data_IF_254068369436
#
_entry.id   IF_254068369436
#
_cell.length_a   1.000
_cell.length_b   1.000
_cell.length_c   1.000
_cell.angle_alpha   90.00
_cell.angle_beta   90.00
_cell.angle_gamma   90.00
#
_symmetry.space_group_name_H-M   'P 1'
#
loop_
_entity.id
_entity.type
_entity.pdbx_description
1 polymer ?
#
# COMPACT_ATOMS: atom_id res chain seq x y z
N UNK A 1 -20.98 51.01 -30.82
CA UNK A 1 -21.71 49.90 -30.83
C UNK A 1 -20.79 48.66 -30.06
N UNK A 2 -20.86 48.57 -28.70
CA UNK A 2 -20.57 47.48 -28.03
C UNK A 2 -20.71 46.05 -28.74
N UNK A 3 -20.01 44.91 -28.83
CA UNK A 3 -19.84 43.43 -29.18
C UNK A 3 -18.75 42.65 -29.76
N UNK A 4 -17.85 42.36 -29.42
CA UNK A 4 -17.57 41.16 -29.01
C UNK A 4 -16.17 40.66 -27.90
N UNK A 5 -17.41 40.38 -27.06
CA UNK A 5 -16.54 39.55 -25.54
C UNK A 5 -15.87 37.77 -26.36
N UNK A 6 -14.67 37.50 -25.57
CA UNK A 6 -13.98 36.70 -25.51
C UNK A 6 -14.47 35.59 -26.05
N UNK A 7 -13.03 35.03 -26.31
CA UNK A 7 -13.15 33.60 -27.10
C UNK A 7 -11.90 33.15 -27.41
N UNK A 8 -10.77 33.02 -26.61
CA UNK A 8 -9.48 32.34 -26.93
C UNK A 8 -8.89 32.36 -25.53
N UNK A 9 -9.80 31.65 -24.35
CA UNK A 9 -8.70 30.80 -23.42
C UNK A 9 -9.76 29.74 -23.04
N UNK A 10 -9.88 28.69 -23.95
CA UNK A 10 -10.18 27.55 -23.54
C UNK A 10 -9.48 26.97 -25.00
N UNK A 11 -8.51 26.13 -24.92
CA UNK A 11 -7.99 24.53 -24.77
C UNK A 11 -6.41 24.34 -24.11
N UNK A 12 -5.95 25.13 -23.67
CA UNK A 12 -4.85 24.45 -22.90
C UNK A 12 -4.56 24.05 -21.89
N UNK A 13 -5.82 23.27 -21.21
CA UNK A 13 -6.19 22.58 -19.75
C UNK A 13 -5.65 21.15 -20.23
N UNK A 14 -5.53 20.66 -21.18
CA UNK A 14 -5.51 19.29 -21.57
C UNK A 14 -3.67 18.92 -21.75
N UNK A 15 -3.09 18.81 -20.68
CA UNK A 15 -2.31 17.22 -20.77
C UNK A 15 -1.57 17.87 -18.98
N UNK A 16 -2.15 17.47 -18.07
CA UNK A 16 -1.80 16.75 -17.16
C UNK A 16 -2.63 16.06 -16.50
N UNK A 17 -3.04 14.91 -17.12
CA UNK A 17 -3.60 13.82 -16.77
C UNK A 17 -2.15 13.45 -15.85
N UNK A 18 -1.96 14.22 -14.61
CA UNK A 18 -1.12 13.35 -12.93
C UNK A 18 -1.19 11.93 -13.30
N UNK A 19 -0.41 11.14 -13.80
CA UNK A 19 -0.25 9.49 -13.38
C UNK A 19 -0.76 9.45 -12.04
N UNK A 20 -1.93 8.80 -11.59
CA UNK A 20 -2.65 8.50 -10.14
C UNK A 20 -1.84 7.75 -9.75
N UNK A 21 -0.66 6.61 -10.44
CA UNK A 21 0.74 6.02 -10.18
C UNK A 21 2.00 6.35 -10.55
N UNK A 22 2.37 6.56 -9.77
CA UNK A 22 3.96 6.72 -10.37
C UNK A 22 4.55 5.76 -11.59
N UNK A 23 4.57 6.19 -12.78
CA UNK A 23 5.41 5.59 -14.03
C UNK A 23 6.30 4.54 -13.73
N UNK A 24 6.91 5.13 -12.42
CA UNK A 24 8.55 3.77 -12.42
C UNK A 24 7.65 2.92 -11.61
N UNK A 25 7.15 1.75 -12.26
CA UNK A 25 6.68 0.41 -12.00
C UNK A 25 7.61 -0.34 -11.07
N UNK A 26 8.53 0.04 -10.19
CA UNK A 26 9.25 -0.70 -9.30
C UNK A 26 8.50 -1.51 -8.71
N UNK A 27 8.83 -2.97 -9.17
CA UNK A 27 7.28 -3.92 -8.63
C UNK A 27 7.81 -4.03 -7.44
N UNK A 28 9.23 -4.06 -6.54
CA UNK A 28 10.08 -4.54 -5.41
C UNK A 28 9.54 -2.90 -4.68
N UNK A 29 9.73 -2.05 -5.02
CA UNK A 29 8.97 -0.56 -4.13
C UNK A 29 7.95 -1.06 -4.32
N UNK A 30 6.62 -1.19 -5.01
CA UNK A 30 5.58 -1.60 -4.48
C UNK A 30 5.02 -2.30 -3.65
N UNK A 31 5.87 -3.38 -3.87
CA UNK A 31 5.64 -4.35 -2.51
C UNK A 31 6.25 -4.32 -1.29
N UNK A 32 6.87 -2.83 -1.07
CA UNK A 32 7.42 -2.73 -0.22
C UNK A 32 6.81 -1.49 0.64
N UNK A 33 6.28 -0.68 -0.25
CA UNK A 33 5.07 -0.22 0.21
C UNK A 33 3.69 -0.74 0.86
N UNK A 34 3.61 -1.65 0.18
CA UNK A 34 2.23 -2.53 -0.08
C UNK A 34 2.55 -3.56 1.87
N UNK A 35 3.76 -3.85 2.26
CA UNK A 35 3.83 -4.54 2.93
C UNK A 35 4.14 -3.28 4.23
N UNK A 36 4.38 -2.08 4.38
CA UNK A 36 4.86 -1.12 5.08
C UNK A 36 3.07 -0.46 5.41
N UNK A 37 1.99 -1.03 4.06
CA UNK A 37 0.99 -0.46 4.28
C UNK A 37 0.38 -1.32 5.82
N UNK A 38 0.53 -2.70 5.11
CA UNK A 38 -0.23 -3.95 6.14
C UNK A 38 0.22 -3.78 7.37
N UNK A 39 1.27 -2.85 7.83
CA UNK A 39 2.27 -3.13 9.18
C UNK A 39 1.70 -1.35 9.84
N UNK A 40 0.85 -0.97 9.44
CA UNK A 40 -0.02 -0.11 9.81
C UNK A 40 -0.84 -0.28 10.61
N UNK A 41 -1.58 -1.38 10.48
CA UNK A 41 -2.40 -1.51 11.30
C UNK A 41 -4.01 -1.31 10.22
N UNK A 42 -3.97 -1.16 9.07
CA UNK A 42 -5.05 -1.32 7.83
C UNK A 42 -6.02 -2.46 8.48
N UNK A 43 -5.42 -3.64 9.04
CA UNK A 43 -6.10 -4.75 9.39
C UNK A 43 -6.44 -4.45 10.88
N UNK A 44 -7.82 -4.75 11.64
CA UNK A 44 -8.13 -3.86 13.02
C UNK A 44 -7.09 -4.94 13.89
N UNK A 45 -5.76 -4.59 14.22
CA UNK A 45 -4.80 -4.67 14.76
C UNK A 45 -5.25 -4.13 16.39
N UNK A 46 -5.36 -4.41 17.53
CA UNK A 46 -5.25 -4.52 18.60
C UNK A 46 -4.31 -3.66 18.76
N UNK A 47 -4.42 -2.02 19.41
CA UNK A 47 -3.12 -1.40 19.94
C UNK A 47 -2.60 -0.10 18.36
N UNK A 48 -2.76 -0.41 17.28
CA UNK A 48 -2.76 0.22 16.43
C UNK A 48 -3.84 1.49 16.46
N UNK A 49 -3.10 2.77 15.62
CA UNK A 49 -3.53 4.28 15.56
C UNK A 49 -4.93 4.36 14.20
N UNK A 50 -5.52 4.38 14.68
CA UNK A 50 -6.51 4.74 13.29
C UNK A 50 -6.05 5.48 12.20
N UNK A 51 -5.63 5.27 11.21
CA UNK A 51 -5.76 5.60 9.45
C UNK A 51 -4.25 5.50 9.71
N UNK A 52 -3.37 5.49 10.50
CA UNK A 52 -1.75 5.22 10.59
C UNK A 52 -1.29 5.24 9.42
N UNK A 53 -0.52 5.97 8.36
CA UNK A 53 -0.19 6.01 7.37
C UNK A 53 -1.31 6.59 5.91
N UNK A 54 -2.25 6.78 6.11
CA UNK A 54 -3.24 7.08 5.41
C UNK A 54 -2.72 8.58 4.70
N UNK A 55 -2.52 9.27 5.25
CA UNK A 55 -1.86 10.51 4.40
C UNK A 55 -0.47 10.17 3.62
N UNK A 56 0.19 9.46 4.22
CA UNK A 56 1.26 9.04 3.03
C UNK A 56 0.81 8.74 1.93
N UNK A 57 0.19 7.47 2.20
CA UNK A 57 -0.48 6.46 0.76
C UNK A 57 -1.73 6.76 0.43
N UNK A 58 -2.35 7.30 0.31
CA UNK A 58 -4.11 7.54 0.44
C UNK A 58 -4.13 8.32 -1.50
N UNK A 59 -2.74 8.94 -1.67
CA UNK A 59 -2.77 9.26 -3.49
C UNK A 59 -2.75 7.89 -3.79
N UNK A 60 -2.08 7.42 -3.70
CA UNK A 60 -1.61 5.77 -4.74
C UNK A 60 -1.85 4.73 -4.23
N UNK A 61 -2.90 4.63 -2.79
CA UNK A 61 -2.92 2.95 -2.39
C UNK A 61 -4.17 3.27 -1.39
N UNK A 62 -5.78 2.41 -2.15
CA UNK A 62 -7.17 2.72 -1.30
C UNK A 62 -6.67 2.28 0.46
N UNK A 63 -7.14 2.63 1.06
CA UNK A 63 -7.43 2.30 2.48
C UNK A 63 -8.64 1.84 2.82
N UNK A 64 -8.93 0.60 2.02
CA UNK A 64 -10.40 0.09 2.19
C UNK A 64 -10.64 -1.01 3.43
N UNK A 65 -11.07 -1.04 4.26
CA UNK A 65 -11.81 -1.91 5.40
C UNK A 65 -12.44 -2.98 4.62
N UNK A 66 -11.55 -4.15 4.83
CA UNK A 66 -12.43 -5.85 4.50
C UNK A 66 -12.73 -6.47 5.71
N UNK A 67 -14.24 -6.65 5.80
CA UNK A 67 -15.38 -7.02 7.09
C UNK A 67 -14.92 -8.36 7.18
N UNK A 68 -14.12 -9.42 6.49
CA UNK A 68 -14.17 -10.50 5.80
C UNK A 68 -12.52 -10.73 6.98
N UNK A 69 -11.60 -9.79 6.55
CA UNK A 69 -10.52 -9.81 6.98
C UNK A 69 -9.50 -8.80 8.17
N UNK A 70 -10.92 -7.78 8.85
CA UNK A 70 -10.97 -6.91 9.57
C UNK A 70 -11.32 -7.58 10.90
N UNK A 71 -11.94 -8.61 10.96
CA UNK A 71 -12.37 -8.86 12.68
C UNK A 71 -10.61 -8.44 13.44
N UNK A 72 -10.62 -8.15 15.10
CA UNK A 72 -9.93 -7.91 15.42
C UNK A 72 -9.06 -8.90 15.93
N UNK A 73 -7.84 -8.62 15.68
CA UNK A 73 -6.70 -9.63 15.67
C UNK A 73 -5.50 -8.93 16.59
N UNK A 74 -5.16 -10.27 17.22
CA UNK A 74 -4.10 -9.80 18.09
C UNK A 74 -2.76 -9.95 17.74
N UNK A 75 -1.99 -8.70 17.85
CA UNK A 75 -0.56 -8.03 17.30
C UNK A 75 0.55 -9.31 17.97
N UNK A 76 1.14 -9.33 17.20
CA UNK A 76 2.16 -10.66 17.48
C UNK A 76 3.87 -10.02 17.61
N UNK A 77 4.35 -8.96 16.52
CA UNK A 77 5.29 -8.04 16.43
C UNK A 77 5.15 -6.89 16.56
N UNK A 78 6.49 -6.30 17.08
CA UNK A 78 6.37 -4.41 16.24
C UNK A 78 7.95 -4.29 15.66
N UNK A 79 7.66 -3.85 14.09
CA UNK A 79 8.66 -3.73 13.70
C UNK A 79 8.93 -1.97 13.91
N UNK A 80 10.29 -1.59 14.25
CA UNK A 80 10.87 -0.45 14.38
C UNK A 80 10.85 0.47 13.74
N UNK A 81 10.61 0.07 12.10
CA UNK A 81 10.68 1.17 10.93
C UNK A 81 10.86 0.57 9.74
N UNK A 82 10.18 0.66 8.80
CA UNK A 82 9.88 1.04 7.39
C UNK A 82 11.33 -0.17 6.90
N UNK A 83 12.06 0.75 7.38
CA UNK A 83 13.23 0.19 7.30
C UNK A 83 13.96 -0.93 7.15
N UNK A 84 12.93 -1.87 8.41
CA UNK A 84 13.42 -2.89 8.35
C UNK A 84 12.76 -3.86 8.02
N UNK A 85 12.07 -3.27 6.46
CA UNK A 85 11.45 -4.12 5.43
C UNK A 85 12.37 -4.76 4.30
N UNK A 86 12.63 -6.02 4.18
CA UNK A 86 13.55 -5.91 3.09
C UNK A 86 12.82 -7.29 1.87
N UNK A 87 12.78 -6.70 0.74
CA UNK A 87 11.78 -7.34 -0.12
C UNK A 87 13.14 -8.58 -0.85
N UNK A 88 13.00 -9.35 -0.69
CA UNK A 88 14.04 -10.70 -0.42
C UNK A 88 13.28 -10.93 -2.67
N UNK A 89 12.37 -11.45 -2.82
CA UNK A 89 11.67 -11.77 -4.08
C UNK A 89 10.59 -11.19 -4.29
N UNK A 90 10.01 -10.88 -6.01
CA UNK A 90 8.93 -10.94 -6.17
C UNK A 90 8.86 -11.54 -7.72
N UNK A 91 7.79 -12.36 -7.38
CA UNK A 91 7.61 -13.47 -8.30
C UNK A 91 5.64 -13.01 -8.96
N UNK A 92 5.76 -12.92 -10.61
CA UNK A 92 4.90 -12.77 -11.24
C UNK A 92 3.95 -14.17 -11.28
N UNK A 93 2.96 -13.95 -10.62
CA UNK A 93 2.36 -15.67 -10.69
C UNK A 93 1.07 -15.38 -11.56
N UNK A 94 0.58 -14.40 -12.15
CA UNK A 94 -0.70 -14.14 -13.28
C UNK A 94 -0.71 -12.97 -14.14
N UNK A 95 -0.06 -13.54 -15.32
CA UNK A 95 0.50 -11.95 -16.43
C UNK A 95 -1.21 -11.13 -16.23
N UNK A 96 -2.38 -11.79 -16.32
CA UNK A 96 -3.45 -11.22 -17.04
C UNK A 96 -4.34 -10.25 -16.03
N UNK A 97 -3.98 -10.35 -14.90
CA UNK A 97 -4.09 -9.39 -13.71
C UNK A 97 -3.13 -8.77 -13.11
N UNK A 98 -1.86 -9.35 -13.78
CA UNK A 98 -0.57 -8.25 -13.22
C UNK A 98 -0.41 -8.59 -11.60
N UNK A 99 -0.83 -10.16 -11.34
CA UNK A 99 -0.51 -10.32 -9.84
C UNK A 99 0.59 -10.62 -9.59
N UNK A 100 1.18 -10.41 -8.75
CA UNK A 100 2.90 -10.90 -7.75
C UNK A 100 2.68 -11.69 -6.51
N UNK A 101 3.75 -12.10 -6.13
CA UNK A 101 3.82 -12.58 -4.87
C UNK A 101 5.33 -11.91 -4.37
N UNK A 102 5.30 -11.36 -3.19
CA UNK A 102 6.23 -10.56 -2.73
C UNK A 102 6.52 -11.29 -1.20
N UNK A 103 8.08 -12.21 -0.91
CA UNK A 103 8.72 -12.65 0.12
C UNK A 103 9.43 -11.41 0.54
N UNK A 104 9.13 -11.53 1.81
CA UNK A 104 9.96 -10.13 2.43
C UNK A 104 10.62 -10.45 4.05
N UNK A 105 11.32 -10.09 4.50
CA UNK A 105 11.97 -10.21 5.83
C UNK A 105 11.78 -9.14 6.64
N UNK A 106 11.77 -9.16 7.72
CA UNK A 106 11.57 -7.94 8.86
C UNK A 106 12.05 -8.07 9.64
N UNK A 107 13.09 -7.22 10.39
CA UNK A 107 13.43 -7.12 11.68
C UNK A 107 12.34 -6.89 12.56
N UNK A 108 12.18 -7.33 13.45
CA UNK A 108 10.89 -7.47 14.74
C UNK A 108 11.55 -7.61 16.09
N UNK A 109 10.89 -7.19 16.96
CA UNK A 109 10.59 -7.43 18.43
C UNK A 109 9.00 -8.14 18.75
N UNK A 110 8.91 -9.02 19.69
CA UNK A 110 7.83 -9.43 20.23
C UNK A 110 7.40 -8.75 21.28
N UNK A 111 6.07 -8.75 21.74
CA UNK A 111 5.39 -8.50 22.94
C UNK A 111 6.30 -8.18 24.51
N UNK A 112 7.26 -9.02 24.53
CA UNK A 112 8.00 -9.17 25.82
C UNK A 112 9.50 -8.78 25.14
N UNK A 113 9.63 -8.45 24.46
CA UNK A 113 11.04 -7.44 23.91
C UNK A 113 11.87 -8.23 23.40
N UNK A 114 11.85 -9.84 22.86
CA UNK A 114 12.80 -10.43 22.13
C UNK A 114 12.81 -9.90 20.85
N UNK A 115 14.09 -9.57 20.19
CA UNK A 115 14.48 -9.62 18.71
C UNK A 115 14.46 -10.79 18.11
N UNK A 116 13.89 -10.42 16.41
CA UNK A 116 13.71 -11.62 16.06
C UNK A 116 13.89 -11.07 14.25
N UNK A 117 14.21 -11.96 13.32
CA UNK A 117 13.72 -11.75 12.02
C UNK A 117 12.40 -12.56 11.43
N UNK A 118 11.25 -12.20 10.91
CA UNK A 118 10.45 -12.61 10.44
C UNK A 118 10.50 -12.81 8.97
N UNK A 119 10.06 -14.17 8.87
CA UNK A 119 9.98 -14.05 6.94
C UNK A 119 8.31 -14.38 6.52
N UNK A 120 8.18 -13.98 6.05
CA UNK A 120 6.78 -13.64 5.30
C UNK A 120 6.70 -13.05 3.59
N UNK A 121 5.29 -13.58 3.51
CA UNK A 121 4.82 -12.84 2.09
C UNK A 121 3.73 -12.76 1.77
N UNK A 122 3.72 -11.49 0.37
CA UNK A 122 2.04 -11.12 0.09
C UNK A 122 2.04 -11.22 -1.32
N UNK A 123 0.64 -11.22 -1.32
CA UNK A 123 0.57 -11.34 -2.67
C UNK A 123 -0.81 -10.27 -3.13
N UNK A 124 -0.44 -9.65 -4.62
CA UNK A 124 -1.00 -8.38 -4.79
C UNK A 124 -1.39 -8.62 -6.43
N UNK A 125 -2.12 -7.55 -6.61
CA UNK A 125 -2.31 -7.00 -8.32
C UNK A 125 -1.67 -5.36 -8.65
N UNK A 126 -1.43 -5.19 -9.65
CA UNK A 126 -0.73 -4.01 -9.83
C UNK A 126 -2.14 -3.57 -11.12
N UNK A 127 -2.86 -2.02 -10.65
CA UNK A 127 -3.77 -1.97 -11.64
C UNK A 127 -3.06 -1.21 -12.96
N UNK A 128 -3.38 -1.85 -14.20
CA UNK A 128 -2.83 -0.99 -15.53
C UNK A 128 -3.66 -0.53 -16.33
N UNK A 129 -4.80 -0.35 -16.16
CA UNK A 129 -5.81 0.52 -16.65
C UNK A 129 -6.02 1.96 -15.57
N UNK A 130 -5.80 3.17 -16.72
CA UNK A 130 -6.31 4.16 -15.78
C UNK A 130 -7.87 4.27 -14.90
N UNK A 131 -8.54 3.42 -15.40
CA UNK A 131 -9.84 3.37 -15.21
C UNK A 131 -9.88 2.70 -13.52
N UNK A 132 -9.09 1.98 -13.56
CA UNK A 132 -9.34 0.63 -12.35
C UNK A 132 -7.57 1.62 -11.75
N UNK A 133 -7.37 2.34 -11.66
CA UNK A 133 -6.24 3.43 -11.25
C UNK A 133 -7.19 4.56 -10.13
N UNK A 134 -8.17 5.09 -11.10
CA UNK A 134 -8.65 5.73 -10.48
C UNK A 134 -9.85 5.02 -9.67
N UNK A 135 -10.48 4.00 -9.50
CA UNK A 135 -11.42 3.08 -8.46
C UNK A 135 -10.51 2.84 -7.46
N UNK A 136 -9.36 1.88 -7.82
CA UNK A 136 -9.14 1.29 -6.49
C UNK A 136 -7.80 1.36 -6.49
N UNK A 137 -7.05 2.18 -6.90
CA UNK A 137 -5.43 2.94 -6.69
C UNK A 137 -4.40 2.11 -7.67
N UNK A 138 -3.48 1.84 -7.29
CA UNK A 138 -2.68 1.44 -8.03
C UNK A 138 -2.34 -0.07 -7.81
N UNK A 139 -2.30 -0.38 -6.60
CA UNK A 139 -2.14 -1.52 -6.17
C UNK A 139 -2.74 -2.04 -5.16
N UNK A 140 -3.46 -3.48 -5.44
CA UNK A 140 -3.95 -3.98 -3.58
C UNK A 140 -3.59 -5.26 -3.39
N UNK A 141 -3.55 -5.52 -2.15
CA UNK A 141 -3.29 -6.58 -1.60
C UNK A 141 -4.66 -7.43 -1.66
N UNK A 142 -4.28 -8.72 -2.02
CA UNK A 142 -5.12 -9.89 -2.65
C UNK A 142 -5.09 -11.24 -1.68
N UNK A 143 -3.35 -11.23 -1.06
CA UNK A 143 -3.03 -12.14 -0.11
C UNK A 143 -2.33 -11.66 0.54
N UNK A 144 -2.67 -11.32 2.05
CA UNK A 144 -1.99 -10.47 3.06
C UNK A 144 -1.33 -11.34 3.66
N UNK A 145 0.10 -10.57 4.51
CA UNK A 145 0.88 -11.42 5.36
C UNK A 145 -0.16 -11.97 6.21
N UNK A 146 0.98 -13.19 6.52
CA UNK A 146 0.71 -14.24 7.62
C UNK A 146 0.77 -13.47 9.47
N UNK A 147 1.42 -12.84 9.28
CA UNK A 147 2.16 -12.27 10.70
C UNK A 147 1.94 -10.74 10.71
N UNK A 148 1.12 -10.92 12.13
CA UNK A 148 0.54 -9.70 12.05
C UNK A 148 2.03 -8.67 13.30
N UNK A 149 2.48 -7.85 12.51
CA UNK A 149 3.26 -6.64 12.58
C UNK A 149 2.87 -5.76 12.40
N UNK A 150 2.97 -4.71 13.68
CA UNK A 150 2.46 -3.33 13.47
C UNK A 150 3.88 -2.17 13.39
N UNK A 151 3.76 -1.50 12.59
CA UNK A 151 4.95 -0.32 12.85
C UNK A 151 5.30 0.23 14.43
N UNK A 152 6.27 0.31 14.64
CA UNK A 152 6.19 1.60 16.28
C UNK A 152 5.59 2.98 16.34
N UNK A 153 6.11 3.83 15.06
CA UNK A 153 5.53 4.43 14.53
C UNK A 153 3.16 4.46 14.88
N UNK A 154 3.28 3.95 14.32
CA UNK A 154 1.85 3.34 14.32
C UNK A 154 0.90 2.46 15.15
N UNK A 155 1.85 2.61 16.53
CA UNK A 155 1.17 2.08 18.30
C UNK A 155 0.71 3.01 18.70
N UNK A 156 -0.22 2.73 19.26
CA UNK A 156 -0.71 3.87 20.27
C UNK A 156 -0.43 3.97 21.60
#
# INVERSE_FOLDING_TARGET
MYKLLIATILFSQFSYAKEICPDNKDIKKVAAQLAEIEMSGIRLINGAKDDCLKEKYQKYYRFNKDPDYDAPKSLQYIAASEKAIKISEVKLINKDIHSYEAKYTVNVEDLKGKKSVVNDSLRFYLNVSERAQKGDGCASVIGPPKKLILLKSCKK
#
